data_IF_327102546520
#
_entry.id   IF_327102546520
#
_cell.length_a   1.000
_cell.length_b   1.000
_cell.length_c   1.000
_cell.angle_alpha   90.00
_cell.angle_beta   90.00
_cell.angle_gamma   90.00
#
_symmetry.space_group_name_H-M   'P 1'
#
loop_
_entity.id
_entity.type
_entity.pdbx_description
1 polymer ?
#
# COMPACT_ATOMS: atom_id res chain seq x y z
N UNK A 1 -19.04 -14.17 28.12
CA UNK A 1 -19.01 -13.13 27.08
C UNK A 1 -17.58 -13.45 26.14
N UNK A 2 -18.26 -13.83 24.42
CA UNK A 2 -16.86 -13.92 24.08
C UNK A 2 -17.83 -12.72 22.98
N UNK A 3 -16.39 -12.00 22.52
CA UNK A 3 -15.89 -10.57 22.03
C UNK A 3 -15.81 -11.11 20.50
N UNK A 4 -16.27 -11.29 19.61
CA UNK A 4 -16.24 -11.72 17.76
C UNK A 4 -15.77 -10.35 17.06
N UNK A 5 -14.50 -10.41 16.72
CA UNK A 5 -14.02 -9.11 15.90
C UNK A 5 -13.27 -9.76 14.12
N UNK A 6 -14.06 -9.20 13.48
CA UNK A 6 -13.37 -9.81 11.95
C UNK A 6 -12.88 -8.44 11.67
N UNK A 7 -11.35 -8.93 10.96
CA UNK A 7 -10.74 -7.87 9.85
C UNK A 7 -10.33 -8.74 9.00
N UNK A 8 -11.25 -7.71 7.66
CA UNK A 8 -10.33 -8.27 6.27
C UNK A 8 -9.20 -7.39 5.46
N UNK A 9 -8.40 -7.11 5.43
CA UNK A 9 -6.91 -6.87 4.13
C UNK A 9 -6.72 -7.00 3.23
N UNK A 10 -7.26 -6.61 2.26
CA UNK A 10 -7.49 -6.49 0.55
C UNK A 10 -6.11 -5.78 0.18
N UNK A 11 -5.24 -6.31 -0.95
CA UNK A 11 -4.74 -5.12 -1.34
C UNK A 11 -4.64 -5.67 -2.79
N UNK A 12 -4.86 -4.87 -3.79
CA UNK A 12 -5.08 -5.25 -5.40
C UNK A 12 -4.53 -4.43 -6.25
N UNK A 13 -3.82 -4.55 -7.14
CA UNK A 13 -3.17 -4.07 -8.08
C UNK A 13 -3.50 -4.36 -9.85
N UNK A 14 -4.00 -3.48 -10.64
CA UNK A 14 -4.59 -2.92 -11.56
C UNK A 14 -3.35 -2.76 -12.28
N UNK A 15 -3.51 -2.97 -13.71
CA UNK A 15 -2.78 -2.10 -14.36
C UNK A 15 -3.68 -1.29 -15.03
N UNK A 16 -3.58 -0.13 -15.62
CA UNK A 16 -4.11 1.00 -16.47
C UNK A 16 -3.89 0.76 -17.94
N UNK A 17 -4.86 1.46 -18.71
CA UNK A 17 -4.46 1.39 -20.09
C UNK A 17 -3.16 2.43 -20.51
N UNK A 18 -2.87 3.29 -19.87
CA UNK A 18 -1.68 4.43 -19.80
C UNK A 18 -0.43 3.87 -19.48
N UNK A 19 -0.47 2.17 -19.00
CA UNK A 19 0.72 1.69 -18.57
C UNK A 19 1.13 1.81 -16.77
N UNK A 20 0.57 3.28 -16.12
CA UNK A 20 0.21 2.98 -14.99
C UNK A 20 -0.26 1.84 -14.13
N UNK A 21 0.09 1.70 -12.63
CA UNK A 21 -0.43 0.85 -11.79
C UNK A 21 -1.30 1.42 -10.63
N UNK A 22 -2.77 1.24 -10.76
CA UNK A 22 -3.41 1.31 -9.47
C UNK A 22 -3.39 0.43 -8.13
N UNK A 23 -3.42 0.56 -7.60
CA UNK A 23 -2.96 -0.34 -6.09
C UNK A 23 -4.47 0.47 -4.90
N UNK A 24 -5.22 -0.56 -4.98
CA UNK A 24 -6.09 -0.40 -3.83
C UNK A 24 -6.07 -1.43 -3.07
N UNK A 25 -5.85 -0.68 -1.52
CA UNK A 25 -5.60 -1.39 -0.52
C UNK A 25 -6.99 -0.84 0.28
N UNK A 26 -7.25 -1.76 1.11
CA UNK A 26 -8.50 -1.91 1.55
C UNK A 26 -8.41 -2.70 3.58
N UNK A 27 -8.93 -2.08 4.23
CA UNK A 27 -9.16 -2.84 5.03
C UNK A 27 -10.26 -2.26 5.76
N UNK A 28 -11.20 -3.66 5.86
CA UNK A 28 -12.49 -3.33 7.04
C UNK A 28 -12.85 -4.30 7.99
N UNK A 29 -12.80 -3.46 9.49
CA UNK A 29 -13.35 -4.40 10.58
C UNK A 29 -14.61 -3.80 10.92
N UNK A 30 -14.79 -4.39 11.87
CA UNK A 30 -16.33 -3.84 12.47
C UNK A 30 -16.01 -2.61 13.73
N UNK A 31 -14.80 -2.03 13.35
CA UNK A 31 -14.96 -0.47 14.11
C UNK A 31 -14.30 0.58 12.97
N UNK A 32 -13.62 -0.01 11.86
CA UNK A 32 -13.18 0.89 10.60
C UNK A 32 -12.96 0.27 9.60
N UNK A 33 -13.60 1.19 8.60
CA UNK A 33 -13.44 1.13 6.92
C UNK A 33 -12.46 1.82 6.57
N UNK A 34 -11.46 1.41 5.90
CA UNK A 34 -10.27 2.40 4.88
C UNK A 34 -10.02 1.84 3.99
N UNK A 35 -10.19 2.58 2.90
CA UNK A 35 -9.39 2.52 1.60
C UNK A 35 -8.77 3.56 1.24
N UNK A 36 -7.58 2.93 0.70
CA UNK A 36 -6.59 4.12 0.04
C UNK A 36 -6.41 3.66 -1.28
N UNK A 37 -6.32 4.74 -1.93
CA UNK A 37 -6.10 4.50 -3.89
C UNK A 37 -4.53 5.17 -4.08
N UNK A 38 -3.76 4.31 -4.30
CA UNK A 38 -2.67 4.74 -4.96
C UNK A 38 -2.46 4.32 -6.80
N UNK A 39 -1.72 5.41 -7.41
CA UNK A 39 -1.53 5.19 -8.43
C UNK A 39 -0.06 5.61 -8.60
N UNK A 40 0.55 4.19 -8.99
CA UNK A 40 2.13 4.31 -9.74
C UNK A 40 2.57 4.77 -10.89
N UNK A 41 3.39 5.79 -11.18
CA UNK A 41 4.22 5.61 -12.48
C UNK A 41 5.22 4.67 -12.77
N UNK A 42 5.31 3.88 -13.95
CA UNK A 42 6.55 3.19 -14.83
C UNK A 42 7.14 4.07 -15.20
N UNK A 43 8.46 4.48 -15.33
CA UNK A 43 9.51 3.13 -15.04
C UNK A 43 10.25 3.28 -13.59
N UNK A 44 10.23 4.98 -13.05
CA UNK A 44 10.46 5.69 -12.00
C UNK A 44 9.63 4.82 -10.36
N UNK A 45 8.35 4.16 -10.74
CA UNK A 45 7.42 3.85 -9.83
C UNK A 45 7.48 5.18 -8.93
N UNK A 46 6.92 6.63 -9.14
CA UNK A 46 6.34 7.27 -8.77
C UNK A 46 4.94 7.28 -8.12
N UNK A 47 4.62 7.69 -6.90
CA UNK A 47 3.13 7.73 -6.56
C UNK A 47 2.41 9.36 -7.26
N UNK A 48 1.62 9.37 -8.34
CA UNK A 48 1.41 10.15 -9.08
C UNK A 48 0.35 10.79 -8.50
N UNK A 49 -1.06 9.82 -8.10
CA UNK A 49 -1.97 10.01 -7.30
C UNK A 49 -2.15 8.84 -6.09
N UNK A 50 -2.50 9.41 -5.51
CA UNK A 50 -2.74 9.10 -3.41
C UNK A 50 -4.96 9.90 -3.44
N UNK A 51 -5.24 8.78 -2.57
CA UNK A 51 -6.57 9.42 -2.10
C UNK A 51 -7.04 8.17 -0.22
N UNK A 52 -7.32 8.71 0.24
CA UNK A 52 -7.71 8.33 1.50
C UNK A 52 -9.56 8.30 2.07
N UNK A 53 -10.10 7.28 2.09
CA UNK A 53 -11.19 7.54 2.73
C UNK A 53 -11.29 6.35 3.96
N UNK A 54 -11.18 7.56 5.24
CA UNK A 54 -11.67 6.27 6.60
C UNK A 54 -13.02 6.53 6.80
N UNK A 55 -13.95 5.42 7.23
CA UNK A 55 -14.82 5.58 7.72
C UNK A 55 -14.98 4.48 8.92
N UNK A 56 -16.30 5.13 9.65
CA UNK A 56 -16.56 4.05 10.81
C UNK A 56 -15.47 4.17 11.87
N UNK A 57 -15.96 4.66 13.28
CA UNK A 57 -15.22 5.83 13.81
C UNK A 57 -13.39 5.81 13.35
N UNK A 58 -13.05 6.82 12.89
CA UNK A 58 -11.87 7.03 12.09
C UNK A 58 -10.88 7.75 13.51
N UNK A 59 -9.91 7.09 13.29
CA UNK A 59 -9.24 7.88 14.92
C UNK A 59 -8.82 9.17 14.42
N UNK A 60 -8.79 10.08 15.49
CA UNK A 60 -9.04 11.87 15.35
C UNK A 60 -7.57 12.44 14.62
N UNK A 61 -6.84 11.48 14.89
CA UNK A 61 -5.07 11.52 14.11
C UNK A 61 -5.25 11.57 12.55
N UNK A 62 -6.70 10.96 12.13
CA UNK A 62 -6.93 10.48 10.66
C UNK A 62 -8.25 11.20 10.04
N UNK A 63 -8.96 12.25 10.57
CA UNK A 63 -9.95 12.75 10.42
C UNK A 63 -9.67 13.61 9.06
N UNK A 64 -8.45 13.95 9.14
CA UNK A 64 -7.60 14.52 7.47
C UNK A 64 -6.81 13.53 6.85
N UNK A 65 -7.26 12.07 6.98
CA UNK A 65 -6.83 11.12 6.21
C UNK A 65 -6.32 11.47 4.98
N UNK A 66 -7.27 11.91 3.86
CA UNK A 66 -7.28 12.62 2.72
C UNK A 66 -5.87 13.40 2.26
N UNK A 67 -5.90 14.74 2.93
CA UNK A 67 -5.23 15.31 2.75
C UNK A 67 -3.64 15.15 3.46
N UNK A 68 -3.66 14.36 4.55
CA UNK A 68 -2.26 13.50 4.59
C UNK A 68 -1.70 12.75 3.94
N UNK A 69 -2.57 11.64 3.12
CA UNK A 69 -2.20 10.81 1.93
C UNK A 69 -1.42 11.65 0.48
N UNK A 70 -2.28 12.84 0.36
CA UNK A 70 -1.76 13.78 -0.82
C UNK A 70 -0.20 13.87 -0.44
N UNK A 71 0.19 14.11 0.68
CA UNK A 71 1.80 14.03 0.64
C UNK A 71 2.91 13.11 0.16
N UNK A 72 2.23 12.10 -0.06
CA UNK A 72 3.33 11.02 -0.59
C UNK A 72 3.17 11.09 -2.25
N UNK A 73 2.17 11.72 -2.84
CA UNK A 73 2.43 12.23 -4.38
C UNK A 73 3.85 12.76 -4.78
N UNK A 74 4.76 11.89 -5.36
CA UNK A 74 5.88 12.60 -6.19
C UNK A 74 7.37 11.76 -5.31
N UNK A 75 6.83 10.57 -4.25
CA UNK A 75 7.56 9.83 -4.12
C UNK A 75 7.42 8.69 -4.79
N UNK A 76 8.99 7.86 -5.36
CA UNK A 76 9.08 6.79 -5.73
C UNK A 76 9.58 5.97 -4.96
N UNK A 77 9.02 4.55 -5.09
CA UNK A 77 9.05 3.18 -4.64
C UNK A 77 10.73 2.92 -4.96
N UNK A 78 11.63 3.54 -3.90
CA UNK A 78 12.89 2.63 -3.24
C UNK A 78 13.58 3.03 -2.53
N UNK A 79 15.02 3.37 -2.23
CA UNK A 79 15.77 2.86 -1.03
C UNK A 79 15.58 4.13 -0.35
N UNK A 80 15.20 3.96 1.13
CA UNK A 80 14.66 4.70 2.14
C UNK A 80 12.78 5.07 2.12
N UNK A 81 12.18 4.25 1.09
CA UNK A 81 11.19 4.60 1.02
C UNK A 81 10.24 4.65 2.68
N UNK A 82 10.86 3.82 3.33
CA UNK A 82 9.88 3.68 4.61
C UNK A 82 10.33 5.09 5.95
N UNK A 83 11.30 5.46 5.80
CA UNK A 83 11.94 6.49 6.44
C UNK A 83 11.14 7.66 5.58
N UNK A 84 11.12 7.59 4.87
CA UNK A 84 10.62 8.66 3.98
C UNK A 84 8.89 9.08 4.71
N UNK A 85 8.19 8.03 4.29
CA UNK A 85 7.44 7.97 4.71
C UNK A 85 6.66 7.87 6.18
N UNK A 86 7.44 7.29 6.94
CA UNK A 86 7.51 7.72 8.29
C UNK A 86 7.34 8.52 8.96
N UNK A 87 8.43 9.81 8.27
CA UNK A 87 8.82 11.35 8.27
C UNK A 87 7.04 12.13 7.78
N UNK A 88 6.68 11.79 6.70
CA UNK A 88 5.74 12.48 5.95
C UNK A 88 4.08 12.15 6.81
N UNK A 89 4.20 10.78 7.23
CA UNK A 89 3.14 9.99 7.64
C UNK A 89 2.82 10.11 8.90
N UNK A 90 3.73 9.67 9.78
CA UNK A 90 4.33 9.25 11.16
C UNK A 90 4.64 10.33 12.27
N UNK A 91 4.37 11.10 11.59
CA UNK A 91 4.85 12.60 13.07
C UNK A 91 3.78 12.34 13.69
N UNK A 92 3.50 12.97 15.11
CA UNK A 92 2.67 13.30 16.18
C UNK A 92 1.50 13.19 15.78
N UNK A 93 0.74 14.05 14.45
CA UNK A 93 -0.32 14.21 14.43
C UNK A 93 -0.74 13.36 12.83
N UNK A 94 0.65 12.00 12.40
CA UNK A 94 0.24 11.65 11.84
C UNK A 94 -0.55 10.25 11.69
N UNK A 95 -0.79 9.64 10.75
CA UNK A 95 -1.80 8.27 10.62
C UNK A 95 -0.90 6.79 10.58
N UNK A 96 -0.60 6.42 11.40
CA UNK A 96 0.34 4.77 11.12
C UNK A 96 -0.55 3.88 9.68
N UNK A 97 -1.75 4.00 9.93
CA UNK A 97 -2.76 3.10 9.45
C UNK A 97 -2.23 3.70 7.83
N UNK A 98 -2.12 5.15 7.49
CA UNK A 98 -1.31 5.38 5.90
C UNK A 98 -0.03 4.97 5.38
N UNK A 99 0.50 5.28 6.76
CA UNK A 99 1.69 4.94 6.44
C UNK A 99 2.00 3.33 6.16
N UNK A 100 1.40 2.38 6.72
CA UNK A 100 1.05 1.06 6.60
C UNK A 100 0.46 0.90 5.12
N UNK A 101 -0.18 1.72 4.99
CA UNK A 101 -1.15 1.07 3.56
C UNK A 101 0.15 1.62 2.49
N UNK A 102 0.93 2.49 2.31
CA UNK A 102 1.47 3.22 1.19
C UNK A 102 2.69 1.83 1.35
N UNK A 103 3.23 1.40 2.32
CA UNK A 103 4.44 0.88 2.80
C UNK A 103 3.86 -0.64 2.04
N UNK A 104 2.87 -1.12 1.93
CA UNK A 104 2.00 -2.20 2.06
C UNK A 104 1.86 -2.23 -0.07
N UNK A 105 1.30 -1.02 -0.17
CA UNK A 105 1.09 -0.87 -1.61
C UNK A 105 2.33 -0.76 -2.43
N UNK A 106 3.51 -0.17 -1.89
CA UNK A 106 4.68 -0.26 -2.85
C UNK A 106 5.24 -2.06 -2.82
N UNK A 107 5.15 -2.59 -1.56
CA UNK A 107 5.39 -3.78 -1.65
C UNK A 107 4.45 -4.62 -2.89
N UNK A 108 3.30 -4.24 -2.79
CA UNK A 108 2.49 -5.02 -3.96
C UNK A 108 2.46 -4.68 -5.58
N UNK A 109 3.14 -3.31 -5.86
CA UNK A 109 3.96 -3.10 -6.77
C UNK A 109 5.41 -3.59 -6.87
N UNK A 110 5.94 -4.04 -6.51
CA UNK A 110 7.40 -4.37 -6.56
C UNK A 110 6.88 -6.18 -6.97
N UNK A 111 5.97 -6.79 -5.74
CA UNK A 111 5.74 -7.97 -6.39
C UNK A 111 4.63 -8.08 -7.90
N UNK A 112 4.20 -6.99 -8.11
CA UNK A 112 3.90 -7.25 -9.51
C UNK A 112 4.71 -7.36 -10.79
N UNK A 113 5.69 -6.72 -10.44
CA UNK A 113 6.98 -7.19 -11.22
C UNK A 113 8.03 -7.86 -11.33
N UNK A 114 8.30 -7.95 -9.59
CA UNK A 114 9.20 -9.68 -9.86
C UNK A 114 8.78 -11.16 -9.28
N UNK A 115 7.71 -11.14 -9.47
CA UNK A 115 6.53 -12.11 -9.44
C UNK A 115 6.36 -13.27 -10.87
N UNK A 116 6.31 -12.52 -11.79
CA UNK A 116 6.82 -13.56 -13.14
C UNK A 116 8.53 -14.37 -12.88
N UNK A 117 9.89 -12.99 -12.52
CA UNK A 117 10.68 -13.99 -12.19
C UNK A 117 10.93 -14.66 -11.14
N UNK A 118 10.84 -14.42 -9.78
CA UNK A 118 9.92 -15.39 -8.99
C UNK A 118 9.68 -17.04 -9.27
N UNK A 119 8.08 -16.50 -10.31
CA UNK A 119 7.80 -17.82 -10.33
C UNK A 119 8.37 -19.10 -11.44
N UNK A 120 8.97 -18.20 -12.12
CA UNK A 120 10.08 -18.51 -13.45
C UNK A 120 11.42 -19.33 -12.80
N UNK A 121 11.80 -19.31 -10.94
CA UNK A 121 12.83 -19.39 -10.59
C UNK A 121 12.70 -20.74 -9.90
N UNK A 122 11.42 -20.68 -9.33
CA UNK A 122 10.75 -21.75 -8.64
C UNK A 122 10.75 -23.10 -9.65
N UNK A 123 10.58 -22.79 -11.18
CA UNK A 123 10.31 -24.00 -11.69
C UNK A 123 12.23 -24.46 -12.61
N UNK A 124 12.55 -23.91 -11.89
CA UNK A 124 14.11 -25.07 -12.16
C UNK A 124 14.28 -25.34 -11.31
N UNK A 125 14.85 -26.87 -11.45
CA UNK A 125 14.72 -27.58 -10.72
C UNK A 125 16.25 -27.50 -10.69
N UNK A 126 17.29 -27.89 -8.72
CA UNK A 126 18.43 -27.54 -8.49
C UNK A 126 18.82 -28.95 -9.06
N UNK A 127 20.31 -28.65 -9.95
CA UNK A 127 20.74 -29.65 -10.35
C UNK A 127 21.56 -30.34 -8.80
N UNK A 128 21.72 -30.01 -8.21
CA UNK A 128 22.04 -30.67 -6.55
C UNK A 128 21.16 -32.10 -5.86
N UNK A 129 20.28 -32.17 -6.78
CA UNK A 129 18.41 -32.93 -6.28
C UNK A 129 19.16 -34.17 -6.79
N UNK A 130 20.29 -35.13 -7.06
CA UNK A 130 20.33 -36.40 -7.80
C UNK A 130 21.15 -37.20 -6.92
#
# INVERSE_FOLDING_TARGET
MTLQFLRNKVIEVEPQKDGNLRVSWRLTDDLLKAEINLVFQPPDLEIIEAEAQLDRFPPISSSEANRLIKKVEGISIGSGLRKIVAGVLGGPKGCSLLSDAVLESANAVILHFTRPGIEAGEAVTDPDQK
#
